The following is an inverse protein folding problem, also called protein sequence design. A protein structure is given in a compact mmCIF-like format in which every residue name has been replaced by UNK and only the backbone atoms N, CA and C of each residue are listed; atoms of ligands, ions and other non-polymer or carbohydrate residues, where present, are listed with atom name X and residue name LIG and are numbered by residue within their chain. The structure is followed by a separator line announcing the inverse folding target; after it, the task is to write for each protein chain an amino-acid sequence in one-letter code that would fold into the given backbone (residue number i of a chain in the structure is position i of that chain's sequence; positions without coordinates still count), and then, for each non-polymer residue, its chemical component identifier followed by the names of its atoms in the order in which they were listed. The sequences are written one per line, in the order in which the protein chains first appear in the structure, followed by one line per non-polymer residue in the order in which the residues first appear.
data_IF_386811938999
#
_entry.id   IF_386811938999
#
_cell.length_a   1.000
_cell.length_b   1.000
_cell.length_c   1.000
_cell.angle_alpha   90.00
_cell.angle_beta   90.00
_cell.angle_gamma   90.00
#
_symmetry.space_group_name_H-M   'P 1'
#
loop_
_entity.id
_entity.type
_entity.pdbx_description
1 polymer ?
#
# COMPACT_ATOMS: atom_id res chain seq x y z
N UNK A 1 -13.64 -3.66 3.64
CA UNK A 1 -13.68 -5.10 3.63
C UNK A 1 -12.42 -5.64 3.31
N UNK A 2 -12.37 -6.81 4.35
CA UNK A 2 -11.09 -7.84 3.97
C UNK A 2 -11.22 -8.63 2.84
N UNK A 3 -10.30 -8.51 2.01
CA UNK A 3 -9.57 -9.72 1.69
C UNK A 3 -8.54 -10.22 2.06
N UNK A 4 -8.62 -10.98 2.90
CA UNK A 4 -6.83 -11.57 3.30
C UNK A 4 -6.93 -12.59 2.09
N UNK A 5 -5.97 -11.75 1.43
CA UNK A 5 -5.20 -13.02 0.32
C UNK A 5 -3.99 -13.46 1.52
N UNK A 6 -4.85 -14.67 1.61
CA UNK A 6 -3.51 -15.80 1.73
C UNK A 6 -2.53 -16.02 0.60
N UNK A 7 -1.61 -14.93 0.66
CA UNK A 7 -0.35 -15.08 0.08
C UNK A 7 -0.06 -16.89 0.29
N UNK A 8 -0.01 -17.66 -0.71
CA UNK A 8 0.57 -18.97 -0.18
C UNK A 8 2.22 -19.09 0.04
N UNK A 9 2.39 -19.49 1.18
CA UNK A 9 3.97 -19.32 2.03
C UNK A 9 4.59 -19.96 1.07
N UNK A 10 4.90 -19.07 -0.39
CA UNK A 10 6.64 -19.05 -1.07
C UNK A 10 6.89 -17.95 -0.40
N UNK A 11 8.17 -18.28 0.56
CA UNK A 11 9.40 -17.13 1.02
C UNK A 11 9.33 -16.44 -0.55
N UNK A 12 8.55 -15.04 -0.33
CA UNK A 12 9.33 -14.40 -1.57
C UNK A 12 10.56 -13.94 -1.04
N UNK A 13 11.60 -14.59 -1.55
CA UNK A 13 12.47 -14.64 -1.69
C UNK A 13 13.51 -13.03 -2.20
N UNK A 14 13.79 -12.06 -0.79
CA UNK A 14 14.80 -11.14 -1.00
C UNK A 14 15.76 -11.23 -1.53
N UNK A 15 16.31 -10.00 -2.35
CA UNK A 15 17.91 -10.20 -2.60
C UNK A 15 18.73 -9.14 -1.43
N UNK A 16 18.09 -8.91 -0.22
CA UNK A 16 19.08 -8.78 1.01
C UNK A 16 19.14 -6.97 0.64
N UNK A 17 18.74 -6.00 -0.91
CA UNK A 17 18.48 -4.68 -0.35
C UNK A 17 17.22 -3.87 -1.48
N UNK A 18 17.28 -2.85 -1.36
CA UNK A 18 16.09 -2.36 -2.67
C UNK A 18 17.20 -0.95 -3.17
N UNK A 19 16.38 -1.16 -4.67
CA UNK A 19 16.61 0.04 -5.48
C UNK A 19 15.39 0.66 -5.92
N UNK A 20 16.42 2.08 -6.48
CA UNK A 20 15.15 2.86 -7.27
C UNK A 20 16.06 3.11 -8.70
N UNK A 21 15.41 3.41 -9.70
CA UNK A 21 16.28 3.75 -10.67
C UNK A 21 16.49 4.96 -11.16
N UNK A 22 17.27 5.67 -11.26
CA UNK A 22 17.63 7.04 -12.09
C UNK A 22 18.56 6.73 -13.08
N UNK A 23 18.15 7.36 -14.10
CA UNK A 23 18.86 7.17 -15.93
C UNK A 23 18.95 6.13 -16.29
N UNK A 24 20.06 5.53 -16.41
CA UNK A 24 19.85 4.49 -16.88
C UNK A 24 20.63 3.16 -16.09
N UNK A 25 20.55 3.28 -14.59
CA UNK A 25 21.22 2.57 -13.47
C UNK A 25 20.09 2.44 -12.43
N UNK A 26 20.16 1.45 -11.44
CA UNK A 26 19.36 1.62 -10.30
C UNK A 26 20.18 1.77 -8.77
N UNK A 27 19.70 2.66 -8.11
CA UNK A 27 20.49 3.16 -7.01
C UNK A 27 20.26 2.36 -5.82
N UNK A 28 21.00 1.55 -4.89
CA UNK A 28 20.76 0.85 -3.87
C UNK A 28 20.33 2.02 -3.09
N UNK A 29 19.08 2.17 -2.48
CA UNK A 29 18.53 2.64 -1.25
C UNK A 29 18.11 2.61 0.09
N UNK A 30 18.36 1.16 0.05
CA UNK A 30 17.70 0.63 2.10
C UNK A 30 19.17 -1.04 1.57
N UNK A 31 19.59 -1.27 2.45
CA UNK A 31 20.50 -2.55 2.60
C UNK A 31 19.73 -3.61 3.78
N UNK A 32 19.07 -4.72 3.94
CA UNK A 32 18.69 -5.62 4.75
C UNK A 32 19.52 -6.47 5.12
N UNK A 33 20.12 -7.51 4.62
CA UNK A 33 20.19 -8.95 4.77
C UNK A 33 22.16 -8.44 3.76
N UNK A 34 21.31 -8.35 2.89
CA UNK A 34 23.24 -8.14 1.90
C UNK A 34 23.90 -7.25 2.25
N UNK A 35 25.31 -7.87 2.74
CA UNK A 35 26.05 -6.78 2.98
C UNK A 35 27.49 -6.08 2.58
N UNK A 36 27.23 -7.05 1.31
CA UNK A 36 28.56 -6.53 0.18
C UNK A 36 27.44 -5.04 -0.90
N UNK A 37 26.58 -4.75 -0.60
CA UNK A 37 26.20 -3.54 -1.20
C UNK A 37 25.82 -2.71 0.03
N UNK A 38 26.52 -1.01 -0.72
CA UNK A 38 25.97 -0.21 -0.18
C UNK A 38 24.95 0.71 -0.83
N UNK A 39 24.27 1.65 0.67
CA UNK A 39 22.93 2.49 0.14
C UNK A 39 24.48 3.37 -0.52
N UNK A 40 23.48 3.89 -1.71
CA UNK A 40 24.37 4.86 -2.31
C UNK A 40 24.76 4.12 -3.64
N UNK A 41 25.25 2.99 -4.14
CA UNK A 41 26.08 2.48 -4.61
C UNK A 41 24.70 2.32 -6.22
N UNK A 42 25.51 2.29 -7.12
CA UNK A 42 24.50 2.33 -8.44
C UNK A 42 24.88 0.39 -9.06
N UNK A 43 23.45 0.24 -9.72
CA UNK A 43 23.89 -1.36 -10.51
C UNK A 43 23.68 -1.36 -11.96
N UNK A 44 24.71 -1.34 -12.72
CA UNK A 44 24.75 -0.41 -14.10
C UNK A 44 24.24 -2.36 -15.06
N UNK A 45 24.03 -3.26 -14.49
CA UNK A 45 23.38 -4.68 -15.35
C UNK A 45 22.91 -5.47 -14.36
N UNK A 46 21.93 -6.21 -14.76
CA UNK A 46 21.62 -7.80 -14.20
C UNK A 46 21.94 -9.11 -14.92
N UNK A 47 22.55 -9.79 -14.66
CA UNK A 47 22.92 -10.82 -15.42
C UNK A 47 23.68 -10.39 -16.91
N UNK A 48 24.35 -9.38 -16.71
CA UNK A 48 24.88 -9.04 -17.66
C UNK A 48 23.83 -8.24 -18.57
N UNK A 49 22.91 -7.94 -18.41
CA UNK A 49 21.93 -7.53 -19.28
C UNK A 49 21.95 -5.53 -18.66
N UNK A 50 21.70 -4.53 -19.29
CA UNK A 50 22.13 -3.51 -18.90
C UNK A 50 20.65 -3.12 -18.43
N UNK A 51 20.44 -2.43 -17.42
CA UNK A 51 19.13 -1.54 -16.73
C UNK A 51 18.26 -1.18 -18.08
N UNK A 52 18.81 -0.18 -19.05
CA UNK A 52 17.69 0.31 -20.54
C UNK A 52 17.14 -0.81 -21.16
N UNK A 53 17.85 -2.37 -21.07
CA UNK A 53 16.94 -3.45 -22.53
C UNK A 53 16.48 -3.85 -20.98
N UNK A 54 16.97 -4.50 -19.84
CA UNK A 54 15.72 -4.93 -18.71
C UNK A 54 14.19 -4.07 -18.66
N UNK A 55 14.50 -2.69 -18.78
CA UNK A 55 13.28 -1.89 -18.66
C UNK A 55 12.13 -2.19 -19.62
N UNK A 56 12.35 -2.47 -21.11
CA UNK A 56 11.87 -3.43 -22.51
C UNK A 56 11.83 -4.89 -22.21
N UNK A 57 12.26 -5.92 -21.67
CA UNK A 57 12.38 -7.03 -21.44
C UNK A 57 11.11 -7.20 -20.06
N UNK A 58 11.30 -6.22 -18.86
CA UNK A 58 10.17 -6.48 -18.21
C UNK A 58 9.22 -5.38 -18.03
N UNK A 59 9.22 -4.70 -19.06
CA UNK A 59 8.15 -3.18 -18.84
C UNK A 59 6.79 -3.67 -17.87
N UNK A 60 6.23 -5.31 -18.68
CA UNK A 60 4.90 -5.31 -17.64
C UNK A 60 5.12 -5.29 -16.26
N UNK A 61 6.18 -5.98 -15.74
CA UNK A 61 6.50 -6.26 -14.14
C UNK A 61 6.68 -4.73 -13.81
N UNK A 62 7.51 -4.45 -14.49
CA UNK A 62 7.99 -3.26 -13.45
C UNK A 62 6.80 -1.66 -13.25
N UNK A 63 5.78 -1.22 -14.13
CA UNK A 63 4.31 -1.02 -13.94
C UNK A 63 4.22 0.26 -13.21
N UNK A 64 4.61 0.77 -14.19
CA UNK A 64 4.82 2.49 -14.12
C UNK A 64 5.57 3.10 -16.08
N UNK A 65 4.83 4.68 -15.77
CA UNK A 65 5.43 5.85 -16.66
C UNK A 65 6.41 6.67 -16.07
N UNK A 66 6.64 6.63 -14.76
CA UNK A 66 7.62 7.06 -14.37
C UNK A 66 9.04 6.39 -13.55
N UNK A 67 9.85 6.68 -14.03
CA UNK A 67 11.30 5.79 -13.19
C UNK A 67 11.29 5.58 -11.79
N UNK A 68 10.69 6.25 -11.25
CA UNK A 68 11.09 6.48 -9.83
C UNK A 68 9.71 5.41 -8.96
N UNK A 69 8.88 5.19 -10.01
CA UNK A 69 7.79 4.68 -9.74
C UNK A 69 7.99 2.78 -10.08
N UNK A 70 8.88 2.62 -10.50
CA UNK A 70 9.09 1.53 -11.31
C UNK A 70 9.33 0.12 -10.20
N UNK A 71 8.49 -0.88 -10.08
CA UNK A 71 9.13 -2.14 -8.63
C UNK A 71 10.15 -2.90 -9.47
N UNK A 72 11.21 -2.94 -9.17
CA UNK A 72 12.54 -3.93 -9.52
C UNK A 72 12.44 -4.86 -8.41
N UNK A 73 11.35 -5.30 -8.01
CA UNK A 73 11.72 -6.42 -6.91
C UNK A 73 11.75 -7.61 -7.20
N UNK A 74 10.76 -7.89 -8.37
CA UNK A 74 10.50 -9.13 -9.23
C UNK A 74 11.68 -9.79 -10.43
N UNK A 75 12.16 -8.24 -11.09
CA UNK A 75 13.54 -8.53 -11.73
C UNK A 75 14.58 -9.30 -11.05
N UNK A 76 14.98 -8.30 -9.56
CA UNK A 76 16.03 -8.70 -8.95
C UNK A 76 15.77 -9.52 -8.47
N UNK A 77 14.76 -10.72 -7.71
CA UNK A 77 13.90 -11.67 -7.72
C UNK A 77 14.52 -13.08 -8.74
N UNK A 78 14.53 -12.58 -10.38
CA UNK A 78 14.53 -13.45 -11.42
C UNK A 78 16.35 -13.36 -11.60
N UNK A 79 17.19 -12.09 -11.25
CA UNK A 79 18.04 -12.49 -11.53
C UNK A 79 19.21 -12.99 -10.80
N UNK A 80 20.43 -13.47 -11.00
CA UNK A 80 21.53 -14.39 -10.40
C UNK A 80 22.75 -13.57 -10.00
N UNK A 81 22.88 -12.32 -10.66
CA UNK A 81 23.89 -11.48 -10.64
C UNK A 81 23.74 -10.03 -10.91
N UNK A 82 24.68 -9.05 -9.91
CA UNK A 82 24.49 -7.90 -10.23
C UNK A 82 25.67 -7.37 -10.66
N UNK A 83 26.03 -6.46 -11.94
CA UNK A 83 27.32 -5.45 -11.64
C UNK A 83 27.16 -4.45 -11.33
N UNK A 84 27.91 -4.03 -10.01
CA UNK A 84 27.87 -3.09 -9.16
C UNK A 84 28.72 -1.75 -10.15
N UNK A 85 28.48 -0.81 -9.45
CA UNK A 85 29.75 0.51 -9.63
C UNK A 85 29.37 1.26 -8.23
N UNK A 86 30.93 1.45 -7.91
CA UNK A 86 31.33 2.40 -6.70
C UNK A 86 31.25 4.18 -6.75
N UNK A 87 31.77 4.53 -5.78
CA UNK A 87 31.66 5.86 -6.02
C UNK A 87 33.01 6.33 -6.67
N UNK A 88 33.88 5.72 -7.11
CA UNK A 88 35.00 5.85 -7.69
C UNK A 88 34.94 5.29 -9.31
N UNK A 89 33.75 4.69 -9.71
CA UNK A 89 33.24 3.83 -10.91
C UNK A 89 34.20 2.94 -11.08
N UNK A 90 34.46 2.42 -10.33
CA UNK A 90 35.02 0.96 -10.62
C UNK A 90 34.26 0.17 -10.33
N UNK A 91 33.98 -1.26 -11.65
CA UNK A 91 32.54 -2.16 -11.85
C UNK A 91 33.16 -3.44 -11.20
N UNK A 92 32.08 -3.96 -10.02
CA UNK A 92 32.18 -5.35 -9.82
C UNK A 92 30.97 -5.92 -10.26
N UNK A 93 30.99 -7.35 -9.91
CA UNK A 93 30.41 -8.52 -10.87
C UNK A 93 30.16 -8.90 -9.28
N UNK A 94 28.82 -9.04 -8.61
CA UNK A 94 28.32 -9.87 -7.49
C UNK A 94 27.56 -11.00 -8.01
N UNK A 95 26.97 -12.47 -7.00
CA UNK A 95 26.30 -12.63 -7.41
C UNK A 95 24.92 -12.46 -6.64
N UNK A 96 23.76 -12.78 -6.91
CA UNK A 96 22.63 -12.28 -6.12
C UNK A 96 22.29 -13.43 -5.14
N UNK A 97 22.35 -12.99 -4.09
CA UNK A 97 21.57 -14.47 -2.72
C UNK A 97 20.41 -14.26 -2.51
N UNK A 98 19.80 -14.79 -1.89
CA UNK A 98 18.20 -14.97 -2.16
C UNK A 98 17.55 -15.39 -0.51
N UNK A 99 17.75 -14.21 0.39
CA UNK A 99 17.20 -14.66 1.59
C UNK A 99 15.87 -13.95 2.19
N UNK A 100 15.07 -14.80 3.31
CA UNK A 100 14.30 -15.30 3.80
C UNK A 100 13.67 -13.37 4.05
N UNK A 101 13.17 -13.10 3.49
CA UNK A 101 11.91 -11.74 4.30
C UNK A 101 12.12 -11.49 6.04
N UNK A 102 12.54 -10.52 6.21
CA UNK A 102 12.58 -10.41 7.57
C UNK A 102 11.17 -10.13 8.08
N UNK A 103 11.26 -10.24 9.34
CA UNK A 103 9.59 -10.15 9.75
C UNK A 103 9.45 -8.83 9.81
N UNK A 104 8.36 -8.73 9.82
CA UNK A 104 7.74 -7.42 9.56
C UNK A 104 7.10 -6.58 10.92
N UNK A 105 7.27 -5.36 11.06
CA UNK A 105 7.48 -4.78 12.45
C UNK A 105 6.59 -3.64 12.31
N UNK A 106 5.57 -3.29 11.96
CA UNK A 106 4.38 -1.76 12.22
C UNK A 106 5.30 -0.71 12.60
N UNK A 107 5.25 0.63 12.12
CA UNK A 107 5.32 1.99 12.63
C UNK A 107 4.13 2.54 12.97
N UNK A 108 3.41 3.02 14.05
CA UNK A 108 3.05 3.81 14.42
C UNK A 108 3.18 4.69 15.54
N UNK A 109 3.43 6.17 14.84
CA UNK A 109 3.96 7.07 15.79
C UNK A 109 3.65 8.25 14.80
N UNK A 110 3.87 9.16 16.11
CA UNK A 110 3.42 10.79 16.40
C UNK A 110 4.33 11.42 16.43
N UNK A 111 5.57 12.47 16.02
CA UNK A 111 6.53 12.96 16.58
C UNK A 111 6.31 14.49 16.15
N UNK A 112 6.50 15.65 16.96
CA UNK A 112 7.19 16.85 16.43
C UNK A 112 8.11 16.62 15.22
N UNK A 113 8.16 17.11 14.35
CA UNK A 113 9.19 17.63 13.09
C UNK A 113 9.82 18.88 13.48
N UNK A 114 9.36 19.49 13.57
CA UNK A 114 9.63 21.05 14.14
C UNK A 114 8.47 22.11 14.37
N UNK A 115 9.30 23.19 14.86
CA UNK A 115 8.45 24.00 16.04
C UNK A 115 6.25 23.95 15.44
N UNK A 116 6.22 23.86 14.31
CA UNK A 116 4.45 23.86 13.62
C UNK A 116 4.44 23.12 12.98
N UNK A 117 5.31 21.86 13.26
CA UNK A 117 4.61 20.79 12.05
C UNK A 117 4.91 19.55 12.63
N UNK A 118 3.83 18.53 13.00
CA UNK A 118 3.25 16.89 13.35
C UNK A 118 3.46 16.08 11.77
N UNK A 119 4.49 15.26 12.49
CA UNK A 119 4.86 13.86 11.75
C UNK A 119 3.87 12.82 12.05
N UNK A 120 2.99 11.88 11.51
CA UNK A 120 2.61 10.78 11.38
C UNK A 120 3.09 9.73 10.46
N UNK A 121 3.43 8.71 10.42
CA UNK A 121 4.05 7.82 10.39
C UNK A 121 2.86 6.36 10.45
N UNK A 122 2.34 5.91 9.66
CA UNK A 122 1.47 4.95 9.59
C UNK A 122 1.73 3.26 8.66
N UNK A 123 2.68 2.65 8.58
CA UNK A 123 3.18 1.61 7.80
C UNK A 123 2.13 0.28 7.61
N UNK A 124 1.29 0.40 8.38
CA UNK A 124 -0.41 -0.27 7.78
C UNK A 124 -1.22 0.30 8.38
N UNK A 125 -2.33 -0.14 8.38
CA UNK A 125 -3.74 -0.14 8.85
C UNK A 125 -4.60 -1.52 9.61
N UNK A 126 -3.57 -2.11 10.18
CA UNK A 126 -3.96 -3.50 10.09
C UNK A 126 -4.36 -3.49 11.77
N UNK A 127 -3.95 -2.69 12.63
CA UNK A 127 -3.94 -2.40 14.04
C UNK A 127 -4.89 -0.68 14.30
N UNK A 128 -6.21 -1.24 14.29
CA UNK A 128 -6.96 0.07 14.73
C UNK A 128 -7.18 0.70 15.89
N UNK A 129 -7.01 -0.58 16.45
CA UNK A 129 -6.81 -0.10 18.48
C UNK A 129 -5.45 0.53 18.75
N UNK A 130 -4.21 0.05 18.40
CA UNK A 130 -3.18 0.90 18.77
C UNK A 130 -2.60 2.38 17.46
N UNK A 131 -3.41 2.30 16.68
CA UNK A 131 -3.67 3.78 15.68
C UNK A 131 -4.29 4.88 16.55
N UNK A 132 -5.71 4.19 16.95
CA UNK A 132 -6.52 4.92 17.58
C UNK A 132 -6.48 5.06 19.34
N UNK A 133 -5.35 4.65 19.33
CA UNK A 133 -5.05 5.39 20.66
C UNK A 133 -3.59 5.92 20.72
N UNK A 134 -2.51 6.12 19.56
CA UNK A 134 -1.83 7.11 19.17
C UNK A 134 -2.64 8.35 18.58
N UNK A 135 -3.61 8.54 17.77
CA UNK A 135 -4.07 9.28 17.56
C UNK A 135 -4.59 10.37 19.18
N UNK A 136 -5.46 9.34 19.99
CA UNK A 136 -5.99 9.77 21.42
C UNK A 136 -4.75 10.17 22.29
N UNK A 137 -3.66 9.81 22.05
CA UNK A 137 -2.60 10.55 23.12
C UNK A 137 -1.74 11.99 22.55
N UNK A 138 -2.00 11.88 20.93
CA UNK A 138 -1.54 13.03 20.64
C UNK A 138 -2.33 13.97 20.01
N UNK A 139 -3.89 14.01 20.90
CA UNK A 139 -5.07 14.75 20.35
C UNK A 139 -4.62 16.42 20.36
N UNK A 140 -3.63 16.60 21.90
CA UNK A 140 -3.89 18.10 22.42
C UNK A 140 -2.37 19.11 21.17
N UNK A 141 -2.01 18.16 20.23
CA UNK A 141 -0.58 18.69 19.68
C UNK A 141 -1.33 18.58 18.11
N UNK A 142 -2.33 17.70 17.89
CA UNK A 142 -3.17 17.50 16.58
C UNK A 142 -4.13 18.67 16.10
N UNK A 143 -4.76 19.27 17.90
CA UNK A 143 -5.31 20.25 17.74
C UNK A 143 -4.61 21.97 17.83
N UNK A 144 -3.24 21.56 18.16
CA UNK A 144 -2.28 22.75 18.37
C UNK A 144 -1.51 23.31 16.73
N UNK A 145 -0.91 22.22 16.11
CA UNK A 145 0.12 22.29 15.43
C UNK A 145 -0.55 22.83 14.19
N UNK A 146 -0.26 23.97 13.31
CA UNK A 146 -0.94 24.24 12.33
C UNK A 146 -0.90 23.15 11.52
N UNK A 147 0.36 22.47 10.80
CA UNK A 147 1.16 21.91 10.27
C UNK A 147 1.13 20.36 10.64
N UNK A 148 0.69 19.38 9.48
CA UNK A 148 0.65 17.69 9.58
C UNK A 148 0.86 17.44 8.42
N UNK A 149 2.24 16.44 8.77
CA UNK A 149 2.45 15.74 7.69
C UNK A 149 1.97 13.61 7.85
N UNK A 150 1.65 13.54 7.30
CA UNK A 150 0.81 11.74 7.33
C UNK A 150 2.10 10.70 6.46
N UNK A 151 2.78 10.36 6.73
CA UNK A 151 3.87 9.31 5.59
C UNK A 151 2.92 7.91 5.72
N UNK A 152 2.36 7.91 4.80
CA UNK A 152 1.89 6.32 4.26
C UNK A 152 2.95 5.71 3.28
N UNK A 153 3.77 6.37 2.99
CA UNK A 153 4.63 5.53 1.74
C UNK A 153 4.91 4.10 1.89
N UNK A 154 4.78 3.35 3.03
CA UNK A 154 5.42 2.25 3.13
C UNK A 154 4.06 1.79 3.45
N UNK A 155 2.96 1.95 3.18
CA UNK A 155 1.87 1.42 4.34
C UNK A 155 1.10 0.30 3.78
N UNK A 156 1.07 -0.99 4.00
CA UNK A 156 0.85 -2.23 3.83
C UNK A 156 -0.76 -2.60 3.29
N UNK A 157 -1.79 -1.48 3.57
CA UNK A 157 -2.84 -1.96 4.11
C UNK A 157 -3.53 -2.53 5.20
N UNK A 158 -4.70 -2.66 5.36
CA UNK A 158 -5.19 -3.05 6.60
C UNK A 158 -6.79 -2.76 6.61
N UNK A 159 -7.47 -2.23 7.60
CA UNK A 159 -8.77 -1.87 7.52
C UNK A 159 -8.93 -0.45 7.32
N UNK A 160 -9.98 0.04 6.31
CA UNK A 160 -10.28 1.13 5.87
C UNK A 160 -11.28 1.99 7.34
N UNK A 161 -11.53 0.77 8.38
CA UNK A 161 -11.55 1.74 10.09
C UNK A 161 -10.46 2.56 10.90
N UNK A 162 -9.20 1.37 10.80
CA UNK A 162 -8.18 2.13 10.52
C UNK A 162 -8.05 3.68 11.05
N UNK A 163 -8.15 4.03 9.45
CA UNK A 163 -7.94 5.55 9.61
C UNK A 163 -8.82 6.81 9.59
N UNK A 164 -10.55 6.10 9.99
CA UNK A 164 -11.63 7.15 10.59
C UNK A 164 -11.40 7.89 11.47
N UNK A 165 -10.38 7.82 12.60
CA UNK A 165 -10.65 8.79 13.49
C UNK A 165 -9.43 9.87 12.83
N UNK A 166 -8.62 9.27 12.13
CA UNK A 166 -7.53 10.59 11.47
C UNK A 166 -8.02 11.19 10.12
N UNK A 167 -9.45 11.33 9.54
CA UNK A 167 -10.03 11.70 8.56
C UNK A 167 -10.36 13.41 8.92
N UNK A 168 -10.95 13.55 9.91
CA UNK A 168 -11.20 14.88 10.73
C UNK A 168 -9.73 15.91 10.63
N UNK A 169 -8.95 15.36 10.57
CA UNK A 169 -7.78 15.79 10.96
C UNK A 169 -7.15 16.56 8.93
N UNK A 170 -8.13 15.79 8.26
CA UNK A 170 -7.19 16.06 6.88
C UNK A 170 -8.16 17.39 6.10
N UNK A 171 -8.97 17.17 6.14
CA UNK A 171 -10.55 18.59 5.81
C UNK A 171 -10.80 19.46 7.12
N UNK A 172 -11.14 20.83 5.87
CA UNK A 172 -11.84 22.12 6.49
C UNK A 172 -12.73 21.88 7.77
N UNK A 173 -13.26 22.73 8.42
CA UNK A 173 -14.49 22.47 9.33
C UNK A 173 -16.33 22.51 8.21
N UNK A 174 -16.02 21.32 7.36
CA UNK A 174 -17.64 21.34 6.70
C UNK A 174 -17.66 19.67 6.89
N UNK A 175 -18.54 19.57 6.35
CA UNK A 175 -18.92 18.08 6.23
C UNK A 175 -18.73 17.34 4.60
N UNK A 176 -18.31 16.48 4.69
CA UNK A 176 -17.94 15.56 3.56
C UNK A 176 -18.33 14.46 3.62
N UNK A 177 -18.47 14.08 2.07
CA UNK A 177 -18.97 13.24 2.28
C UNK A 177 -18.09 11.75 1.61
N UNK A 178 -18.09 11.29 2.03
CA UNK A 178 -16.84 9.92 1.95
C UNK A 178 -17.02 8.82 0.63
N UNK A 179 -18.56 8.43 0.29
CA UNK A 179 -18.28 7.41 -1.05
C UNK A 179 -18.96 8.66 -1.78
N UNK A 180 -18.43 8.66 -3.03
CA UNK A 180 -18.96 9.10 -4.17
C UNK A 180 -19.46 7.97 -4.92
N UNK A 181 -20.88 8.47 -5.33
CA UNK A 181 -21.99 7.33 -5.67
C UNK A 181 -21.21 7.13 -8.08
N UNK A 182 -20.38 8.33 -7.72
CA UNK A 182 -19.65 7.78 -9.12
C UNK A 182 -18.88 6.93 -9.38
N UNK A 183 -17.85 6.43 -8.24
CA UNK A 183 -16.98 5.51 -8.30
C UNK A 183 -17.49 4.22 -8.42
N UNK A 184 -17.13 3.53 -9.73
CA UNK A 184 -17.82 2.15 -9.84
C UNK A 184 -16.32 1.15 -9.78
N UNK A 185 -16.98 0.18 -9.18
CA UNK A 185 -15.81 -0.85 -8.97
C UNK A 185 -16.20 -2.18 -9.92
N UNK A 186 -14.78 -2.29 -10.91
CA UNK A 186 -15.07 -3.63 -11.35
C UNK A 186 -14.61 -4.86 -11.36
N UNK A 187 -15.35 -6.00 -11.09
CA UNK A 187 -14.84 -7.11 -10.72
C UNK A 187 -14.62 -8.32 -11.92
N UNK A 188 -13.68 -9.03 -12.06
CA UNK A 188 -13.43 -10.02 -12.86
C UNK A 188 -14.23 -11.69 -12.31
N UNK A 189 -14.91 -11.45 -13.32
CA UNK A 189 -15.64 -12.90 -12.85
C UNK A 189 -15.56 -13.85 -14.20
N UNK A 190 -14.08 -14.76 -13.80
CA UNK A 190 -13.75 -15.96 -15.03
C UNK A 190 -13.95 -16.93 -13.56
N UNK A 191 -14.07 -18.39 -14.06
CA UNK A 191 -14.25 -19.61 -13.66
C UNK A 191 -12.77 -19.34 -12.10
N UNK A 192 -11.62 -19.38 -12.40
CA UNK A 192 -10.65 -19.35 -11.57
C UNK A 192 -10.88 -18.99 -10.65
N UNK A 193 -11.61 -16.69 -11.05
CA UNK A 193 -11.60 -16.57 -9.45
C UNK A 193 -12.92 -16.41 -8.92
N UNK A 194 -13.64 -16.81 -9.53
CA UNK A 194 -14.95 -17.32 -8.73
C UNK A 194 -14.32 -18.25 -7.69
N UNK A 195 -13.82 -19.68 -8.14
CA UNK A 195 -13.29 -20.41 -7.14
C UNK A 195 -12.73 -20.11 -6.18
N UNK A 196 -10.84 -19.18 -6.48
CA UNK A 196 -10.42 -18.65 -5.06
C UNK A 196 -11.43 -17.87 -4.92
N UNK A 197 -12.07 -16.99 -4.87
CA UNK A 197 -12.86 -15.92 -3.91
C UNK A 197 -13.60 -16.85 -3.16
N UNK A 198 -14.33 -17.70 -3.97
CA UNK A 198 -15.66 -18.50 -2.69
C UNK A 198 -14.71 -19.44 -1.92
N UNK A 199 -13.72 -20.05 -2.01
CA UNK A 199 -12.76 -20.32 -1.30
C UNK A 199 -11.83 -19.49 0.02
N UNK A 200 -11.65 -18.46 -0.16
CA UNK A 200 -11.09 -17.72 0.09
C UNK A 200 -12.28 -17.17 1.41
N UNK A 201 -13.66 -16.79 1.19
CA UNK A 201 -14.63 -16.83 2.20
C UNK A 201 -15.23 -17.87 2.87
N UNK A 202 -15.04 -19.26 2.40
CA UNK A 202 -15.75 -20.50 2.93
C UNK A 202 -14.18 -20.83 4.13
N UNK A 203 -12.91 -20.22 4.01
CA UNK A 203 -12.00 -20.43 4.91
C UNK A 203 -12.07 -19.00 5.99
N UNK A 204 -12.97 -17.68 5.94
CA UNK A 204 -13.19 -17.11 7.01
C UNK A 204 -14.23 -17.39 7.93
N UNK A 205 -13.66 -17.25 8.92
CA UNK A 205 -14.73 -16.96 10.34
C UNK A 205 -15.95 -16.51 10.42
N UNK A 206 -17.21 -16.52 9.04
CA UNK A 206 -17.91 -15.75 9.12
C UNK A 206 -18.47 -15.83 10.35
N UNK A 207 -18.59 -16.46 11.07
CA UNK A 207 -19.74 -16.37 12.42
C UNK A 207 -19.61 -15.06 13.63
N UNK A 208 -17.94 -14.98 13.37
CA UNK A 208 -17.13 -14.08 14.18
C UNK A 208 -17.18 -12.59 13.46
N UNK A 209 -18.33 -12.91 12.63
CA UNK A 209 -17.61 -11.07 11.90
C UNK A 209 -18.92 -10.39 12.01
N UNK A 210 -19.10 -8.92 12.39
CA UNK A 210 -20.00 -8.25 12.74
C UNK A 210 -20.96 -8.17 11.76
N UNK A 211 -22.32 -7.74 12.13
CA UNK A 211 -23.74 -7.88 10.97
C UNK A 211 -23.24 -7.45 9.76
N UNK A 212 -21.88 -5.85 9.90
CA UNK A 212 -21.88 -5.13 8.70
C UNK A 212 -21.17 -5.91 7.45
N UNK A 213 -20.19 -6.82 8.55
CA UNK A 213 -19.30 -7.06 7.35
C UNK A 213 -19.84 -8.67 6.82
N UNK A 214 -21.11 -9.28 8.05
CA UNK A 214 -21.54 -10.37 7.32
C UNK A 214 -22.87 -10.29 6.13
N UNK A 215 -23.36 -8.56 6.28
CA UNK A 215 -24.20 -8.37 4.74
C UNK A 215 -23.19 -8.38 3.82
N UNK A 216 -21.98 -7.37 3.59
CA UNK A 216 -21.30 -7.62 2.63
C UNK A 216 -20.53 -8.81 2.57
N UNK A 217 -20.24 -9.34 2.82
CA UNK A 217 -19.98 -10.76 2.22
C UNK A 217 -20.99 -11.43 1.68
N UNK A 218 -22.44 -11.50 2.33
CA UNK A 218 -23.41 -12.07 1.23
C UNK A 218 -23.62 -11.52 0.05
N UNK A 219 -23.61 -10.13 0.00
CA UNK A 219 -23.81 -9.49 -1.09
C UNK A 219 -22.71 -9.27 -2.39
N UNK A 220 -21.33 -10.21 -1.84
CA UNK A 220 -20.27 -10.30 -2.78
C UNK A 220 -20.02 -11.61 -2.89
N UNK A 221 -20.89 -12.44 -1.92
CA UNK A 221 -21.15 -13.96 -2.66
C UNK A 221 -22.54 -14.05 -4.01
N UNK A 222 -23.05 -13.37 -3.51
CA UNK A 222 -24.87 -12.71 -4.24
C UNK A 222 -23.74 -12.51 -5.65
N UNK A 223 -23.00 -11.27 -5.80
CA UNK A 223 -21.86 -10.95 -7.06
C UNK A 223 -21.73 -11.98 -7.50
N UNK A 224 -20.43 -12.66 -7.28
CA UNK A 224 -20.15 -14.17 -7.70
C UNK A 224 -20.81 -14.96 -8.30
N UNK A 225 -21.52 -15.22 -7.66
CA UNK A 225 -23.19 -15.93 -8.30
C UNK A 225 -23.52 -15.94 -9.45
N UNK A 226 -24.28 -14.64 -9.46
CA UNK A 226 -24.89 -13.77 -10.45
C UNK A 226 -24.38 -13.49 -11.56
N UNK A 227 -22.72 -13.39 -11.45
CA UNK A 227 -21.94 -12.71 -12.75
C UNK A 227 -20.80 -13.95 -12.80
N UNK A 228 -20.80 -15.32 -13.02
CA UNK A 228 -19.81 -16.13 -13.11
C UNK A 228 -19.89 -16.55 -14.84
N UNK A 229 -18.63 -16.73 -15.14
CA UNK A 229 -17.80 -16.26 -16.64
C UNK A 229 -18.33 -15.43 -17.93
N UNK A 230 -18.74 -14.02 -16.65
CA UNK A 230 -19.55 -13.01 -17.33
C UNK A 230 -17.84 -11.90 -17.83
N UNK A 231 -16.77 -12.33 -17.64
CA UNK A 231 -15.71 -11.41 -17.45
C UNK A 231 -15.72 -10.14 -16.36
N UNK A 232 -15.46 -8.93 -17.05
CA UNK A 232 -15.57 -7.24 -16.20
C UNK A 232 -16.78 -7.31 -16.06
N UNK A 233 -17.28 -7.05 -14.74
CA UNK A 233 -18.70 -6.34 -14.57
C UNK A 233 -18.66 -5.64 -13.41
N UNK A 234 -19.31 -4.89 -13.48
CA UNK A 234 -19.14 -3.39 -12.51
C UNK A 234 -20.18 -3.61 -11.07
N UNK A 235 -19.72 -3.65 -10.28
CA UNK A 235 -20.66 -3.99 -9.16
C UNK A 235 -21.54 -2.88 -8.61
N UNK A 236 -22.58 -3.61 -8.58
CA UNK A 236 -23.92 -3.39 -7.94
C UNK A 236 -23.84 -2.58 -6.49
N UNK A 237 -23.74 -1.26 -6.01
CA UNK A 237 -23.73 -0.87 -4.66
C UNK A 237 -25.16 -0.20 -4.12
N UNK A 238 -25.63 -0.44 -5.27
CA UNK A 238 -27.38 -0.11 -5.15
C UNK A 238 -27.88 -0.61 -3.92
N UNK A 239 -27.43 -1.92 -3.42
CA UNK A 239 -27.74 -2.92 -2.58
C UNK A 239 -27.05 -2.67 -1.09
N UNK A 240 -26.34 -1.51 -1.09
CA UNK A 240 -25.82 -1.57 0.36
C UNK A 240 -26.80 -0.73 1.28
N UNK A 241 -26.10 -0.92 2.48
CA UNK A 241 -27.45 -0.04 3.42
C UNK A 241 -26.65 1.72 3.02
N UNK A 242 -28.38 2.25 3.25
CA UNK A 242 -28.22 3.74 2.36
C UNK A 242 -27.27 4.69 3.71
N UNK A 243 -27.17 4.07 4.98
CA UNK A 243 -26.48 4.83 6.18
C UNK A 243 -24.81 5.00 5.46
N UNK A 244 -24.17 3.86 4.90
CA UNK A 244 -23.06 3.43 4.22
C UNK A 244 -22.87 4.73 3.17
N UNK A 245 -23.82 4.81 2.21
CA UNK A 245 -24.06 5.37 0.96
C UNK A 245 -24.20 7.08 1.32
N UNK A 246 -24.41 7.14 2.98
CA UNK A 246 -24.28 8.69 3.22
C UNK A 246 -23.50 9.13 3.92
N UNK A 247 -22.61 8.14 4.36
CA UNK A 247 -21.49 8.59 5.28
C UNK A 247 -20.92 9.94 5.27
N UNK A 248 -20.74 10.53 6.46
CA UNK A 248 -20.40 11.85 6.10
C UNK A 248 -19.57 11.97 7.70
N UNK A 249 -18.12 12.69 7.30
CA UNK A 249 -17.22 13.11 8.30
C UNK A 249 -17.21 14.86 8.41
N UNK A 250 -17.07 14.83 9.12
CA UNK A 250 -16.77 16.55 9.77
C UNK A 250 -15.47 17.00 9.92
N UNK A 251 -14.88 17.29 9.06
CA UNK A 251 -13.52 18.21 9.02
C UNK A 251 -13.06 19.00 10.31
N UNK A 252 -11.84 19.73 10.62
CA UNK A 252 -11.80 20.65 11.71
C UNK A 252 -10.66 21.71 11.11
N UNK A 253 -11.07 22.63 12.33
CA UNK A 253 -10.01 23.94 12.01
C UNK A 253 -8.59 23.64 11.56
N UNK A 254 -8.02 22.57 12.64
CA UNK A 254 -6.99 22.29 13.10
C UNK A 254 -6.55 20.90 12.89
N UNK A 255 -5.34 20.50 12.31
CA UNK A 255 -4.33 21.12 11.17
C UNK A 255 -5.12 22.42 10.24
N UNK A 256 -4.12 23.05 9.58
CA UNK A 256 -4.53 23.90 8.47
C UNK A 256 -4.10 23.73 7.21
N UNK A 257 -2.60 22.71 7.05
CA UNK A 257 -2.19 22.89 6.47
C UNK A 257 -1.91 21.02 6.56
N UNK A 258 -2.17 20.29 5.02
CA UNK A 258 -2.16 18.61 5.76
C UNK A 258 -1.35 18.51 4.55
N UNK A 259 -0.18 17.50 4.80
CA UNK A 259 0.49 16.65 3.32
C UNK A 259 0.73 15.44 4.12
N UNK A 260 0.15 14.21 2.63
CA UNK A 260 0.11 13.30 3.00
C UNK A 260 1.06 12.51 2.10
N UNK A 261 2.71 11.80 2.34
CA UNK A 261 3.29 11.10 1.65
C UNK A 261 3.04 9.55 1.12
N UNK A 262 2.91 9.80 0.18
CA UNK A 262 2.00 8.37 -0.59
C UNK A 262 3.71 7.76 -1.78
N UNK A 263 3.46 6.33 -1.55
CA UNK A 263 4.53 6.18 -2.83
C UNK A 263 3.88 4.33 -3.44
N UNK A 264 4.55 4.07 -4.49
CA UNK A 264 4.06 2.69 -5.04
C UNK A 264 4.05 1.64 -3.86
N UNK A 265 4.60 1.70 -3.12
CA UNK A 265 4.25 0.35 -1.88
C UNK A 265 3.57 0.51 -0.87
N UNK A 266 2.72 1.73 -1.00
CA UNK A 266 1.31 1.68 -0.42
C UNK A 266 0.58 1.22 -1.19
N UNK A 267 -0.32 0.37 -0.16
CA UNK A 267 -0.99 -0.76 -1.13
C UNK A 267 -2.87 -0.62 -0.33
N UNK A 268 -3.95 -1.33 -0.18
CA UNK A 268 -5.22 -1.43 -0.08
C UNK A 268 -5.85 -0.46 0.38
N UNK A 269 -6.03 -0.54 1.83
CA UNK A 269 -6.36 0.50 2.60
C UNK A 269 -5.46 1.62 2.61
N UNK A 270 -4.23 1.57 2.50
CA UNK A 270 -3.48 2.87 2.15
C UNK A 270 -3.57 3.62 1.46
N UNK A 271 -4.23 2.77 -0.26
CA UNK A 271 -4.48 3.42 -1.08
C UNK A 271 -6.02 4.59 -1.12
N UNK A 272 -6.66 3.37 0.08
CA UNK A 272 -8.38 3.87 0.32
C UNK A 272 -7.96 5.18 0.86
N UNK A 273 -7.12 5.18 2.17
CA UNK A 273 -7.05 6.46 2.85
C UNK A 273 -6.65 7.87 1.28
N UNK A 274 -5.66 7.35 0.84
CA UNK A 274 -4.97 8.64 -0.07
C UNK A 274 -5.97 9.21 -1.16
N UNK A 275 -6.68 7.78 -1.25
CA UNK A 275 -8.11 8.29 -2.41
C UNK A 275 -9.54 9.36 -1.77
N UNK A 276 -9.45 8.86 -0.28
CA UNK A 276 -10.61 9.34 0.56
C UNK A 276 -9.84 11.25 0.63
N UNK A 277 -8.40 11.11 0.96
CA UNK A 277 -8.09 12.62 0.87
C UNK A 277 -7.69 13.61 0.00
N UNK A 278 -8.08 13.06 -0.67
CA UNK A 278 -8.13 14.04 -1.86
C UNK A 278 -9.40 14.56 -2.46
N UNK A 279 -10.44 14.53 -2.10
CA UNK A 279 -11.95 14.77 -1.57
C UNK A 279 -12.04 16.63 -1.05
#
# INVERSE_FOLDING_TARGET
MFFKMYSNNQPLNSVGFQVKKYEDRLYITSTSQEIRVKKGQSILALDNIKIPELIINYKKYLNENTYEREKWDYVLSKSSSCTLIDEDGVTETITLEKYKQSEYTPIYSCKQHNKDTLLITLTDFANTDAINTLLDSHKKELNAFPNLIIDVRLNRGGSDDAFFKLLPYLFEDKEISLLDSSDTMQLNHTERNFHLRMKDIEMEDYDSLDELSKLFTDIFIQDLKKNYKKGFVTFDTSGLPKELQSLKIHGRRSPSRVVIFTDVTCGSSGDSFVEVAKK
#
